data_IF_543381195854
#
_entry.id   IF_543381195854
#
_cell.length_a   1.000
_cell.length_b   1.000
_cell.length_c   1.000
_cell.angle_alpha   90.00
_cell.angle_beta   90.00
_cell.angle_gamma   90.00
#
_symmetry.space_group_name_H-M   'P 1'
#
loop_
_entity.id
_entity.type
_entity.pdbx_description
1 polymer ?
#
# COMPACT_ATOMS: atom_id res chain seq x y z
N UNK A 1 4.30 4.69 -11.98
CA UNK A 1 6.00 5.42 -10.59
C UNK A 1 6.84 5.25 -11.52
N UNK A 2 8.27 6.24 -10.83
CA UNK A 2 9.04 6.37 -11.20
C UNK A 2 10.26 4.98 -10.73
N UNK A 3 10.24 4.47 -9.70
CA UNK A 3 10.73 3.04 -9.71
C UNK A 3 9.83 2.34 -8.33
N UNK A 4 10.12 1.18 -8.74
CA UNK A 4 9.24 -0.24 -7.74
C UNK A 4 9.64 0.50 -6.12
N UNK A 5 8.25 0.32 -5.50
CA UNK A 5 8.32 1.01 -3.63
C UNK A 5 9.10 -0.28 -2.95
N UNK A 6 8.82 -1.53 -3.60
CA UNK A 6 9.35 -2.61 -2.45
C UNK A 6 10.12 -3.50 -3.60
N UNK A 7 11.50 -4.20 -3.45
CA UNK A 7 12.21 -5.43 -3.62
C UNK A 7 11.60 -6.26 -3.78
N UNK A 8 10.47 -6.73 -3.71
CA UNK A 8 9.79 -8.07 -3.40
C UNK A 8 8.23 -8.05 -4.47
N UNK A 9 7.71 -8.86 -4.87
CA UNK A 9 6.78 -9.46 -5.83
C UNK A 9 5.72 -8.69 -5.38
N UNK A 10 5.03 -7.64 -4.17
CA UNK A 10 4.17 -6.89 -4.03
C UNK A 10 4.51 -5.67 -5.02
N UNK A 11 6.09 -5.38 -4.58
CA UNK A 11 6.25 -3.75 -5.30
C UNK A 11 6.73 -4.14 -6.62
N UNK A 12 6.83 -5.11 -7.39
CA UNK A 12 6.86 -5.35 -8.93
C UNK A 12 5.31 -5.02 -9.19
N UNK A 13 4.76 -5.57 -8.25
CA UNK A 13 3.21 -5.68 -9.12
C UNK A 13 2.34 -4.02 -8.83
N UNK A 14 2.93 -3.98 -7.88
CA UNK A 14 2.28 -2.18 -8.00
C UNK A 14 3.18 -1.21 -8.75
N UNK A 15 4.30 -1.96 -8.91
CA UNK A 15 4.66 -0.77 -10.20
C UNK A 15 4.15 -1.13 -11.61
N UNK A 16 3.52 -2.31 -11.88
CA UNK A 16 2.76 -2.84 -13.32
C UNK A 16 1.24 -2.66 -13.15
N UNK A 17 0.89 -2.99 -11.79
CA UNK A 17 -0.54 -2.36 -12.00
C UNK A 17 -0.70 -1.02 -11.75
N UNK A 18 -0.51 -0.15 -10.95
CA UNK A 18 -0.81 0.92 -10.59
C UNK A 18 0.07 1.90 -10.85
N UNK A 19 -1.38 2.86 -11.27
CA UNK A 19 -0.84 4.23 -11.60
C UNK A 19 0.11 4.75 -11.02
N UNK A 20 0.94 6.35 -11.17
CA UNK A 20 1.94 6.45 -10.31
C UNK A 20 0.98 7.75 -9.36
N UNK A 21 -0.22 8.01 -9.68
CA UNK A 21 -1.03 8.83 -8.95
C UNK A 21 -2.12 8.25 -7.55
N UNK A 22 -2.18 7.04 -8.37
CA UNK A 22 -3.17 5.68 -7.59
C UNK A 22 -1.93 5.85 -6.30
N UNK A 23 -1.09 5.20 -6.71
CA UNK A 23 0.37 4.81 -5.35
C UNK A 23 0.51 6.76 -4.67
N UNK A 24 0.40 7.73 -4.97
CA UNK A 24 0.35 8.75 -4.15
C UNK A 24 -0.80 8.93 -3.34
N UNK A 25 -2.01 8.46 -3.40
CA UNK A 25 -3.06 8.73 -2.82
C UNK A 25 -2.75 7.34 -1.84
N UNK A 26 -2.64 5.92 -1.79
CA UNK A 26 -2.43 5.22 -1.03
C UNK A 26 -1.26 5.58 -0.25
N UNK A 27 -0.56 6.26 -0.30
CA UNK A 27 0.73 7.33 0.64
C UNK A 27 0.24 8.34 1.66
N UNK A 28 -0.83 8.88 0.96
CA UNK A 28 -1.73 9.82 2.05
C UNK A 28 -2.54 8.95 2.89
N UNK A 29 -3.15 7.93 2.38
CA UNK A 29 -4.15 6.93 3.18
C UNK A 29 -3.30 6.20 3.90
N UNK A 30 -2.10 5.77 3.83
CA UNK A 30 -1.07 5.01 4.77
C UNK A 30 -0.64 6.26 6.18
N UNK A 31 -0.22 7.29 5.57
CA UNK A 31 0.01 8.49 6.41
C UNK A 31 -1.37 8.69 7.76
N UNK A 32 -2.62 8.60 6.89
CA UNK A 32 -3.87 8.96 8.07
C UNK A 32 -3.68 7.83 9.19
N UNK A 33 -3.71 6.39 8.56
CA UNK A 33 -3.83 4.93 9.12
C UNK A 33 -2.75 5.21 10.41
N UNK A 34 -1.49 5.26 9.80
CA UNK A 34 -0.54 5.66 10.58
C UNK A 34 -0.80 6.64 12.36
N UNK A 35 -1.06 7.62 11.82
CA UNK A 35 -1.54 8.73 12.77
C UNK A 35 -3.17 8.66 12.96
N UNK A 36 -3.77 7.95 12.55
CA UNK A 36 -5.09 7.50 13.60
C UNK A 36 -5.17 6.36 14.70
N UNK A 37 -4.10 5.33 13.54
CA UNK A 37 -4.01 4.17 15.09
C UNK A 37 -2.71 4.21 15.70
N UNK A 38 -2.35 5.32 15.46
CA UNK A 38 -0.76 5.17 16.75
C UNK A 38 0.29 4.16 16.13
N UNK A 39 0.21 3.73 14.68
CA UNK A 39 0.83 2.75 14.41
C UNK A 39 2.05 2.69 14.46
N UNK A 40 3.14 1.63 15.47
CA UNK A 40 4.45 1.97 15.32
C UNK A 40 5.15 0.84 14.37
N UNK A 41 5.97 1.39 13.22
CA UNK A 41 6.40 0.99 11.91
C UNK A 41 7.31 -0.27 12.53
N UNK A 42 7.82 -0.58 13.57
CA UNK A 42 8.64 -1.48 14.28
C UNK A 42 7.89 -2.67 14.66
N UNK A 43 6.62 -2.28 14.66
CA UNK A 43 5.96 -3.52 14.86
C UNK A 43 5.72 -4.47 14.06
N UNK A 44 5.86 -6.29 13.42
CA UNK A 44 5.46 -6.76 12.65
C UNK A 44 4.05 -6.44 12.12
N UNK A 45 3.42 -6.43 12.96
CA UNK A 45 1.79 -7.04 13.24
C UNK A 45 1.01 -5.53 12.54
N UNK A 46 1.92 -3.70 12.88
CA UNK A 46 1.08 -2.98 12.05
C UNK A 46 1.69 -2.87 10.60
N UNK A 47 3.20 -3.37 10.44
CA UNK A 47 3.30 -3.80 8.79
C UNK A 47 2.29 -4.68 7.64
N UNK A 48 1.78 -5.91 8.83
CA UNK A 48 0.95 -6.22 8.28
C UNK A 48 -0.39 -5.63 8.08
N UNK A 49 -1.17 -4.90 8.87
CA UNK A 49 -2.25 -4.03 9.21
C UNK A 49 -1.97 -3.04 7.93
N UNK A 50 -1.29 -2.58 7.26
CA UNK A 50 -0.64 -1.64 6.68
C UNK A 50 -0.56 -2.33 4.97
N UNK A 51 0.25 -3.61 5.20
CA UNK A 51 0.20 -4.11 3.50
C UNK A 51 -1.48 -4.81 3.35
N UNK A 52 -1.96 -5.39 4.37
CA UNK A 52 -3.48 -5.50 4.05
C UNK A 52 -4.54 -4.65 3.65
N UNK A 53 -4.35 -3.45 4.15
CA UNK A 53 -4.97 -2.06 3.61
C UNK A 53 -4.35 -1.51 2.02
N UNK A 54 -3.43 -1.77 2.10
CA UNK A 54 -2.44 -1.46 0.50
C UNK A 54 -3.16 -2.43 -0.33
N UNK A 55 -3.35 -3.83 0.00
CA UNK A 55 -3.94 -4.54 -0.89
C UNK A 55 -5.14 -4.25 -0.81
N UNK A 56 -6.21 -4.45 -0.23
CA UNK A 56 -7.70 -3.59 -0.30
C UNK A 56 -7.51 -2.65 -1.26
N UNK A 57 -7.10 -1.12 -1.04
CA UNK A 57 -6.92 0.56 -1.42
C UNK A 57 -6.60 -0.26 -2.96
N UNK A 58 -5.48 -0.75 -3.42
CA UNK A 58 -4.73 -0.69 -4.28
C UNK A 58 -5.36 -1.51 -5.52
N UNK A 59 -5.78 -3.38 -4.72
CA UNK A 59 -5.93 -4.09 -5.75
C UNK A 59 -7.95 -5.04 -5.49
N UNK A 60 -8.65 -4.03 -4.65
CA UNK A 60 -9.59 -4.74 -4.58
C UNK A 60 -10.65 -4.47 -5.51
N UNK A 61 -10.53 -3.46 -6.43
CA UNK A 61 -10.89 -3.02 -7.65
C UNK A 61 -10.74 -3.93 -8.55
N UNK A 62 -9.42 -4.73 -8.57
CA UNK A 62 -9.66 -5.49 -9.89
C UNK A 62 -10.40 -7.03 -9.57
N UNK A 63 -10.95 -7.14 -8.29
CA UNK A 63 -12.29 -7.87 -8.24
C UNK A 63 -13.11 -7.81 -8.45
N UNK A 64 -13.58 -7.63 -9.45
CA UNK A 64 -14.98 -7.47 -10.23
C UNK A 64 -14.91 -8.19 -11.29
N UNK A 65 -15.97 -9.80 -11.10
CA UNK A 65 -15.89 -11.24 -12.33
C UNK A 65 -16.16 -10.47 -13.58
#
# INVERSE_FOLDING_TARGET
>A
MAFRPFQNDLGRRAYEEICGVCWGEWLKTQQQLINHYGLNLREPKAKEFLFNNMEQFLFASAKEP
#
